data_IF_125465148893
#
_entry.id   IF_125465148893
#
_cell.length_a   1.000
_cell.length_b   1.000
_cell.length_c   1.000
_cell.angle_alpha   90.00
_cell.angle_beta   90.00
_cell.angle_gamma   90.00
#
_symmetry.space_group_name_H-M   'P 1'
#
loop_
_entity.id
_entity.type
_entity.pdbx_description
1 polymer ?
#
# COMPACT_ATOMS: atom_id res chain seq x y z
N UNK A 1 30.29 20.08 -6.13
CA UNK A 1 30.40 18.98 -6.76
C UNK A 1 30.36 17.66 -6.41
N UNK A 2 29.31 16.99 -5.98
CA UNK A 2 29.36 15.53 -5.15
C UNK A 2 29.11 14.60 -6.24
N UNK A 3 30.37 13.77 -6.38
CA UNK A 3 30.12 12.63 -6.63
C UNK A 3 28.87 12.12 -7.02
N UNK A 4 28.00 11.45 -7.31
CA UNK A 4 26.81 10.46 -7.33
C UNK A 4 27.77 9.41 -7.62
N UNK A 5 28.44 8.79 -6.33
CA UNK A 5 28.80 7.12 -6.94
C UNK A 5 27.80 6.40 -6.92
N UNK A 6 27.39 5.65 -7.86
CA UNK A 6 26.68 5.03 -8.51
C UNK A 6 26.60 3.93 -7.57
N UNK A 7 25.64 3.54 -6.62
CA UNK A 7 25.87 2.63 -5.78
C UNK A 7 25.74 1.04 -6.36
N UNK A 8 26.46 0.36 -6.62
CA UNK A 8 25.98 -0.94 -7.78
C UNK A 8 24.84 -1.39 -7.38
N UNK A 9 23.96 -2.08 -8.47
CA UNK A 9 23.10 -2.95 -8.39
C UNK A 9 23.36 -4.31 -7.06
N UNK A 10 22.96 -4.87 -6.37
CA UNK A 10 23.43 -5.76 -5.58
C UNK A 10 23.63 -7.05 -6.10
N UNK A 11 24.84 -7.73 -6.69
CA UNK A 11 24.87 -9.10 -7.49
C UNK A 11 23.67 -9.91 -7.08
N UNK A 12 23.14 -10.75 -7.90
CA UNK A 12 22.20 -11.79 -7.91
C UNK A 12 22.27 -12.81 -7.25
N UNK A 13 21.50 -13.30 -5.71
CA UNK A 13 22.24 -14.02 -4.64
C UNK A 13 22.91 -15.71 -5.39
N UNK A 14 21.64 -15.87 -6.93
CA UNK A 14 21.72 -16.97 -7.40
C UNK A 14 23.60 -16.98 -7.99
N UNK A 15 23.95 -15.86 -8.77
CA UNK A 15 25.44 -15.63 -9.19
C UNK A 15 26.95 -15.30 -8.14
N UNK A 16 26.11 -14.99 -6.47
CA UNK A 16 27.00 -14.48 -5.87
C UNK A 16 27.63 -16.07 -5.20
N UNK A 17 26.26 -16.83 -5.07
CA UNK A 17 26.54 -18.42 -4.12
C UNK A 17 27.06 -19.13 -5.15
N UNK A 18 26.67 -18.97 -6.65
CA UNK A 18 27.36 -19.97 -7.35
C UNK A 18 28.96 -19.99 -7.53
N UNK A 19 29.05 -18.68 -7.88
CA UNK A 19 30.52 -18.06 -7.44
C UNK A 19 31.36 -17.95 -6.60
N UNK A 20 30.58 -18.00 -5.26
CA UNK A 20 31.60 -18.09 -4.10
C UNK A 20 31.42 -19.57 -3.91
N UNK A 21 30.93 -20.86 -4.29
CA UNK A 21 30.98 -22.44 -4.52
C UNK A 21 32.64 -22.82 -5.05
N UNK A 22 32.98 -22.00 -5.96
CA UNK A 22 34.74 -21.77 -6.28
C UNK A 22 35.38 -21.07 -6.06
N UNK A 23 36.51 -21.84 -5.44
CA UNK A 23 37.91 -20.92 -5.16
C UNK A 23 38.40 -19.78 -6.25
N UNK A 24 38.18 -20.71 -7.30
CA UNK A 24 38.95 -19.78 -8.53
C UNK A 24 38.41 -18.17 -8.94
N UNK A 25 37.09 -18.32 -8.19
CA UNK A 25 36.33 -16.94 -8.14
C UNK A 25 36.36 -15.77 -6.88
N UNK A 26 37.15 -16.08 -6.21
CA UNK A 26 36.87 -15.92 -4.30
C UNK A 26 37.86 -14.49 -4.29
N UNK A 27 38.23 -14.24 -5.65
CA UNK A 27 39.07 -12.88 -5.28
C UNK A 27 38.80 -12.04 -6.49
N UNK A 28 37.41 -12.57 -7.33
CA UNK A 28 36.75 -11.28 -8.50
C UNK A 28 35.91 -11.30 -7.97
N UNK A 29 35.59 -10.10 -7.63
CA UNK A 29 33.87 -9.26 -7.63
C UNK A 29 33.54 -8.44 -8.83
N UNK A 30 34.57 -7.98 -9.72
CA UNK A 30 33.80 -7.80 -11.30
C UNK A 30 33.58 -8.80 -11.86
N UNK A 31 34.23 -10.34 -11.64
CA UNK A 31 33.10 -11.39 -12.42
C UNK A 31 31.90 -11.57 -11.40
N UNK A 32 31.67 -11.64 -10.82
CA UNK A 32 30.32 -11.83 -10.04
C UNK A 32 29.25 -10.60 -10.33
N UNK A 33 29.88 -9.45 -10.78
CA UNK A 33 29.17 -8.08 -10.79
C UNK A 33 28.89 -9.07 -12.98
N UNK A 34 29.79 -8.79 -13.66
CA UNK A 34 29.43 -9.15 -14.77
C UNK A 34 28.41 -10.18 -14.77
N UNK A 35 28.57 -11.63 -14.25
CA UNK A 35 27.88 -12.69 -14.82
C UNK A 35 25.94 -11.93 -13.80
N UNK A 36 25.95 -11.51 -12.72
CA UNK A 36 24.84 -10.71 -12.24
C UNK A 36 24.09 -9.85 -13.37
N UNK A 37 25.09 -9.33 -14.19
CA UNK A 37 24.46 -8.34 -15.00
C UNK A 37 24.16 -8.81 -16.39
N UNK A 38 24.38 -9.99 -16.60
CA UNK A 38 24.26 -10.52 -17.88
C UNK A 38 22.83 -11.38 -17.45
N UNK A 39 23.09 -11.66 -16.21
CA UNK A 39 21.63 -12.78 -15.64
C UNK A 39 20.26 -11.79 -15.09
N UNK A 40 20.35 -10.37 -15.07
CA UNK A 40 19.97 -9.41 -14.97
C UNK A 40 18.69 -9.14 -15.86
N UNK A 41 17.57 -10.02 -15.48
CA UNK A 41 16.13 -10.20 -16.34
C UNK A 41 15.64 -8.86 -15.70
N UNK A 42 15.65 -8.05 -14.74
CA UNK A 42 14.69 -7.20 -14.16
C UNK A 42 14.54 -6.13 -15.39
N UNK A 43 15.62 -5.14 -16.48
CA UNK A 43 15.23 -4.78 -17.42
C UNK A 43 13.92 -5.78 -17.95
N UNK A 44 13.51 -6.51 -18.10
CA UNK A 44 12.13 -6.89 -18.63
C UNK A 44 11.42 -6.51 -17.82
N UNK A 45 11.12 -6.11 -16.49
CA UNK A 45 10.06 -5.96 -15.49
C UNK A 45 9.69 -4.41 -15.55
N UNK A 46 8.05 -4.17 -15.62
CA UNK A 46 7.79 -2.57 -15.48
C UNK A 46 7.72 -3.00 -13.77
N UNK A 47 8.04 -1.60 -12.98
CA UNK A 47 7.86 -1.27 -11.66
C UNK A 47 5.92 -2.08 -10.80
N UNK A 48 5.22 -2.18 -11.99
CA UNK A 48 4.02 -2.45 -11.30
C UNK A 48 3.93 -3.58 -11.33
N UNK A 49 4.95 -4.52 -12.97
CA UNK A 49 4.63 -5.77 -12.64
C UNK A 49 5.26 -6.73 -11.34
N UNK A 50 6.28 -5.92 -10.65
CA UNK A 50 6.88 -6.31 -9.63
C UNK A 50 6.50 -6.04 -8.33
N UNK A 51 5.66 -5.27 -8.40
CA UNK A 51 4.94 -5.22 -7.61
C UNK A 51 3.84 -6.40 -6.96
N UNK A 52 2.88 -6.44 -8.37
CA UNK A 52 2.00 -7.83 -8.61
C UNK A 52 2.88 -9.23 -7.91
N UNK A 53 4.15 -9.19 -8.69
CA UNK A 53 4.33 -10.12 -7.92
C UNK A 53 5.12 -10.15 -6.25
N UNK A 54 4.74 -9.18 -5.95
CA UNK A 54 5.46 -9.06 -4.47
C UNK A 54 6.72 -8.49 -3.86
N UNK A 55 7.65 -8.36 -5.05
CA UNK A 55 8.55 -8.83 -4.80
C UNK A 55 9.60 -7.56 -4.93
N UNK A 56 10.22 -7.04 -3.61
CA UNK A 56 10.46 -5.58 -2.91
C UNK A 56 12.11 -5.70 -3.74
N UNK A 57 12.72 -6.84 -4.07
CA UNK A 57 14.37 -7.39 -3.90
C UNK A 57 14.19 -6.48 -5.86
N UNK A 58 12.83 -7.10 -6.42
CA UNK A 58 12.69 -6.66 -8.16
C UNK A 58 12.93 -5.69 -7.83
N UNK A 59 12.07 -4.90 -7.61
CA UNK A 59 11.50 -3.10 -7.38
C UNK A 59 12.48 -2.45 -7.41
N UNK A 60 13.69 -3.16 -6.27
CA UNK A 60 14.75 -2.47 -5.78
C UNK A 60 15.67 -2.00 -6.80
N UNK A 61 16.06 -3.33 -7.63
CA UNK A 61 16.57 -3.17 -8.34
C UNK A 61 16.43 -2.82 -9.96
N UNK A 62 15.09 -2.51 -10.20
CA UNK A 62 13.82 -2.06 -10.70
C UNK A 62 14.83 -0.36 -10.73
N UNK A 63 14.58 0.03 -9.35
CA UNK A 63 14.62 1.28 -9.21
C UNK A 63 16.09 1.85 -9.51
N UNK A 64 17.41 0.88 -9.07
CA UNK A 64 18.83 1.40 -9.22
C UNK A 64 18.97 1.39 -10.68
N UNK A 65 18.11 0.13 -11.37
CA UNK A 65 18.46 0.07 -13.08
C UNK A 65 18.10 1.37 -13.57
N UNK A 66 16.93 1.93 -13.34
CA UNK A 66 16.48 2.78 -14.09
C UNK A 66 17.36 4.12 -13.84
N UNK A 67 18.65 4.58 -13.07
CA UNK A 67 19.50 5.53 -13.04
C UNK A 67 20.04 5.40 -14.59
N UNK A 68 20.49 3.95 -14.30
CA UNK A 68 21.29 4.57 -15.84
C UNK A 68 20.92 4.66 -17.13
N UNK A 69 19.41 4.23 -17.13
CA UNK A 69 18.91 4.61 -17.99
C UNK A 69 18.37 6.22 -18.70
N UNK A 70 18.51 6.94 -17.50
CA UNK A 70 18.71 8.43 -17.58
C UNK A 70 19.85 8.93 -18.20
N UNK A 71 20.93 8.79 -17.92
CA UNK A 71 22.26 8.87 -18.39
C UNK A 71 22.66 8.78 -20.19
N UNK A 72 22.16 7.80 -20.69
CA UNK A 72 22.22 7.20 -21.84
C UNK A 72 21.22 8.25 -23.05
N UNK A 73 22.54 8.99 -23.78
CA UNK A 73 22.03 10.14 -24.48
C UNK A 73 21.51 8.95 -26.23
N UNK A 74 21.10 7.80 -25.88
CA UNK A 74 21.53 7.09 -27.63
C UNK A 74 20.00 6.44 -27.81
N UNK A 75 19.67 6.68 -27.01
CA UNK A 75 18.20 5.73 -26.79
C UNK A 75 17.09 6.30 -27.39
N UNK A 76 16.97 7.07 -28.23
CA UNK A 76 15.99 7.85 -29.23
C UNK A 76 15.40 6.71 -29.88
N UNK A 77 16.08 5.55 -30.47
CA UNK A 77 15.33 4.85 -32.04
C UNK A 77 14.67 3.54 -31.61
N UNK A 78 14.20 2.78 -30.06
CA UNK A 78 13.43 2.25 -30.29
C UNK A 78 12.34 2.68 -29.06
N UNK A 79 12.20 3.32 -29.01
CA UNK A 79 11.08 4.80 -28.13
C UNK A 79 9.87 3.48 -27.93
N UNK A 80 9.14 2.87 -29.72
CA UNK A 80 7.42 3.48 -29.49
C UNK A 80 6.59 2.01 -29.09
N UNK A 81 7.74 0.91 -28.75
CA UNK A 81 7.09 -0.34 -28.60
C UNK A 81 6.95 -1.26 -27.06
N UNK A 82 7.69 -0.52 -26.22
CA UNK A 82 8.11 -1.09 -25.31
C UNK A 82 7.41 -0.39 -23.92
N UNK A 83 6.44 -0.30 -23.35
CA UNK A 83 6.15 0.17 -21.98
C UNK A 83 6.88 0.77 -20.79
N UNK A 84 8.04 0.21 -21.00
CA UNK A 84 9.20 -0.27 -20.34
C UNK A 84 10.18 1.13 -20.27
N UNK A 85 10.37 1.99 -21.27
CA UNK A 85 11.15 3.83 -21.39
C UNK A 85 10.07 4.32 -20.11
N UNK A 86 8.79 4.54 -19.94
CA UNK A 86 8.61 5.13 -18.48
C UNK A 86 9.04 4.90 -17.47
N UNK A 87 10.35 4.20 -17.56
CA UNK A 87 11.22 4.12 -16.23
C UNK A 87 12.39 4.57 -15.75
N UNK A 88 12.36 5.97 -17.07
CA UNK A 88 13.30 6.78 -17.16
C UNK A 88 12.22 8.32 -16.36
N UNK A 89 11.10 7.57 -16.13
CA UNK A 89 10.40 9.13 -15.22
C UNK A 89 10.73 8.78 -14.10
N UNK A 90 11.07 7.34 -13.74
CA UNK A 90 10.69 7.06 -12.32
C UNK A 90 11.51 8.06 -11.18
N UNK A 91 12.11 8.96 -11.47
CA UNK A 91 13.25 9.70 -10.60
C UNK A 91 13.16 10.97 -11.09
N UNK A 92 12.23 11.14 -12.17
CA UNK A 92 11.97 12.80 -12.82
C UNK A 92 10.63 13.19 -12.64
N UNK A 93 9.66 12.61 -12.65
CA UNK A 93 8.36 12.92 -12.45
C UNK A 93 7.38 12.12 -11.02
N UNK A 94 7.18 13.69 -10.40
CA UNK A 94 6.17 12.89 -9.07
C UNK A 94 4.96 12.42 -9.56
N UNK A 95 4.15 13.01 -10.47
CA UNK A 95 3.14 12.40 -10.77
C UNK A 95 3.31 10.85 -10.85
N UNK A 96 4.36 10.36 -11.82
CA UNK A 96 4.46 8.97 -12.35
C UNK A 96 4.92 8.02 -10.78
N UNK A 97 5.76 8.79 -10.12
CA UNK A 97 6.21 8.16 -8.78
C UNK A 97 4.84 8.17 -7.80
N UNK A 98 3.95 9.24 -7.45
CA UNK A 98 2.66 8.96 -7.18
C UNK A 98 2.02 7.75 -7.49
N UNK A 99 1.47 7.52 -8.91
CA UNK A 99 1.18 6.17 -9.63
C UNK A 99 1.77 5.28 -9.10
N UNK A 100 2.83 4.93 -9.21
CA UNK A 100 3.56 3.91 -9.00
C UNK A 100 3.20 3.82 -7.76
N UNK A 101 3.65 4.53 -6.19
CA UNK A 101 3.45 3.97 -5.37
C UNK A 101 1.87 3.36 -4.81
N UNK A 102 0.99 4.72 -4.67
CA UNK A 102 -0.48 4.21 -5.31
C UNK A 102 -0.81 2.75 -5.42
N UNK A 103 -0.45 2.22 -6.89
CA UNK A 103 -0.72 1.49 -7.20
C UNK A 103 -0.35 0.31 -6.35
N UNK A 104 1.34 -0.01 -6.41
CA UNK A 104 2.40 -1.21 -5.49
C UNK A 104 1.80 -0.93 -4.49
N UNK A 105 0.69 -0.21 -3.38
CA UNK A 105 0.10 0.06 -2.10
C UNK A 105 -0.86 -0.97 -2.53
N UNK A 106 -1.26 -0.26 -3.43
CA UNK A 106 -3.01 -1.16 -3.68
C UNK A 106 -3.04 -2.26 -3.79
N UNK A 107 -1.79 -3.58 -3.95
CA UNK A 107 -1.37 -4.67 -4.43
C UNK A 107 -1.02 -5.41 -3.06
N UNK A 108 -0.12 -4.15 -2.59
CA UNK A 108 1.12 -5.28 -1.46
C UNK A 108 0.14 -5.46 -0.14
N UNK A 109 -0.62 -3.93 -0.08
CA UNK A 109 -1.58 -4.42 1.25
C UNK A 109 -2.50 -4.89 1.42
N UNK A 110 -3.26 -5.57 0.44
CA UNK A 110 -4.28 -6.66 0.94
C UNK A 110 -3.65 -8.17 0.58
N UNK A 111 -2.49 -7.90 0.38
CA UNK A 111 -2.00 -9.43 0.51
C UNK A 111 -0.93 -9.47 1.77
N UNK A 112 -0.83 -8.19 2.71
CA UNK A 112 -0.25 -8.19 4.21
C UNK A 112 1.57 -8.06 3.55
N UNK A 113 1.74 -7.95 2.73
CA UNK A 113 3.05 -8.05 2.17
C UNK A 113 4.12 -6.93 2.66
N UNK A 114 4.41 -7.18 3.80
CA UNK A 114 5.05 -5.66 5.09
C UNK A 114 6.03 -5.35 4.42
N UNK A 115 7.12 -6.23 3.57
CA UNK A 115 8.62 -6.12 3.09
C UNK A 115 7.98 -5.23 1.87
N UNK A 116 7.09 -5.66 1.48
CA UNK A 116 7.14 -4.38 -0.39
C UNK A 116 6.45 -3.03 0.25
N UNK A 117 5.65 -2.65 1.24
CA UNK A 117 4.90 -1.75 1.67
C UNK A 117 6.21 -1.08 2.32
N UNK A 118 6.70 -1.50 3.25
CA UNK A 118 8.12 -0.68 3.73
C UNK A 118 8.77 -0.48 2.83
N UNK A 119 9.54 -1.06 1.69
CA UNK A 119 9.85 -0.58 0.91
C UNK A 119 9.17 0.50 0.16
N UNK A 120 8.56 0.69 -0.81
CA UNK A 120 7.71 1.49 -1.25
C UNK A 120 7.53 2.63 -0.23
N UNK A 121 7.10 2.69 0.73
CA UNK A 121 6.78 3.84 2.35
C UNK A 121 8.87 4.76 1.88
N UNK A 122 9.69 3.59 2.36
CA UNK A 122 10.78 4.24 2.23
C UNK A 122 11.72 4.63 1.24
N UNK A 123 11.31 4.22 0.03
CA UNK A 123 11.83 5.01 -1.03
C UNK A 123 10.88 6.32 -1.77
N UNK A 124 9.45 5.86 -1.50
CA UNK A 124 9.10 7.37 -1.90
C UNK A 124 8.72 8.47 -1.40
N UNK A 125 9.17 8.99 -0.31
CA UNK A 125 9.18 9.89 0.89
C UNK A 125 8.34 11.03 0.44
N UNK A 126 7.56 11.46 0.52
CA UNK A 126 6.70 13.17 0.43
C UNK A 126 5.31 12.86 -0.15
N UNK A 127 5.28 10.99 -0.32
CA UNK A 127 3.87 11.25 -1.36
C UNK A 127 3.06 11.02 -0.20
N UNK A 128 1.43 11.11 -1.15
CA UNK A 128 0.57 10.92 -0.54
C UNK A 128 0.06 9.27 -0.24
N UNK A 129 -0.42 8.83 0.35
CA UNK A 129 -1.16 7.32 0.69
C UNK A 129 -2.68 7.89 1.09
N UNK A 130 -3.42 7.54 -0.27
CA UNK A 130 -4.77 7.91 -0.24
C UNK A 130 -5.57 7.42 0.95
N UNK A 131 -6.84 7.81 1.25
CA UNK A 131 -7.96 7.11 1.66
C UNK A 131 -8.38 5.78 1.39
N UNK A 132 -8.01 5.10 -0.21
CA UNK A 132 -8.47 4.20 -0.34
C UNK A 132 -7.11 2.62 -0.16
N UNK A 133 -6.10 3.37 -0.13
CA UNK A 133 -5.04 2.41 0.20
C UNK A 133 -5.10 2.06 1.99
N UNK A 134 -5.48 3.08 2.82
CA UNK A 134 -6.09 2.74 4.11
C UNK A 134 -6.87 2.03 4.42
N UNK A 135 -8.37 2.00 3.94
CA UNK A 135 -9.47 1.30 3.68
C UNK A 135 -9.17 0.10 3.07
N UNK A 136 -8.44 0.10 2.58
CA UNK A 136 -7.89 -1.74 2.33
C UNK A 136 -7.05 -2.38 3.23
N UNK A 137 -6.21 -1.73 3.85
CA UNK A 137 -5.20 -2.17 4.87
C UNK A 137 -6.24 -2.16 5.94
N UNK A 138 -7.45 -1.72 6.63
CA UNK A 138 -8.68 -1.63 7.39
C UNK A 138 -8.88 -3.47 6.73
N UNK A 139 -9.82 -3.50 5.64
CA UNK A 139 -10.63 -4.27 5.26
C UNK A 139 -9.60 -6.10 5.51
N UNK A 140 -8.26 -5.62 5.07
CA UNK A 140 -7.80 -6.65 5.39
C UNK A 140 -6.96 -7.13 6.16
N UNK A 141 -7.42 -6.04 7.64
CA UNK A 141 -7.62 -6.69 8.98
C UNK A 141 -6.10 -6.83 9.34
N UNK A 142 -5.22 -5.74 8.47
CA UNK A 142 -4.00 -6.03 8.85
C UNK A 142 -3.21 -4.84 9.74
N UNK A 143 -3.42 -5.13 11.53
CA UNK A 143 -3.07 -4.06 12.06
C UNK A 143 -1.58 -4.22 12.20
N UNK A 144 -0.54 -4.42 11.45
CA UNK A 144 0.62 -4.67 11.36
C UNK A 144 0.96 -3.21 9.93
N UNK A 145 0.48 -3.54 9.51
CA UNK A 145 0.49 -2.25 8.10
C UNK A 145 -0.50 -1.27 8.40
N UNK A 146 -1.24 -1.22 9.70
CA UNK A 146 -1.71 0.58 9.94
C UNK A 146 -0.56 0.64 11.05
N UNK A 147 -0.24 0.02 11.55
CA UNK A 147 0.98 0.90 12.50
C UNK A 147 2.01 1.28 11.73
N UNK A 148 2.88 0.35 10.61
CA UNK A 148 3.42 0.58 10.00
C UNK A 148 3.21 2.24 9.11
N UNK A 149 1.97 2.43 8.25
CA UNK A 149 1.52 3.74 7.95
C UNK A 149 1.29 4.79 8.57
N UNK A 150 0.94 4.52 9.81
CA UNK A 150 0.92 5.35 11.19
C UNK A 150 2.42 5.90 11.55
N UNK A 151 3.19 5.16 11.42
CA UNK A 151 4.53 5.39 11.53
C UNK A 151 5.40 6.38 11.06
N UNK A 152 5.16 6.04 9.66
CA UNK A 152 5.15 6.87 8.55
C UNK A 152 4.70 8.38 7.81
N UNK A 153 3.30 8.48 8.64
CA UNK A 153 2.60 9.69 8.30
C UNK A 153 3.97 10.91 9.02
N UNK A 154 3.60 11.59 8.03
CA UNK A 154 3.79 12.90 8.13
C UNK A 154 3.21 14.09 9.33
N UNK A 155 2.01 13.28 9.59
CA UNK A 155 1.70 14.09 10.82
C UNK A 155 2.74 12.98 12.07
N UNK A 156 3.10 12.61 12.26
CA UNK A 156 4.17 11.80 13.60
C UNK A 156 5.29 11.93 13.12
N UNK A 157 5.62 11.98 11.97
CA UNK A 157 7.38 12.02 11.80
C UNK A 157 7.69 13.51 11.68
N UNK A 158 6.58 14.47 11.39
CA UNK A 158 7.15 16.39 10.75
C UNK A 158 6.89 16.06 9.87
N UNK A 159 6.37 17.45 9.39
CA UNK A 159 6.08 18.38 8.34
C UNK A 159 8.01 17.71 7.24
N UNK A 160 8.15 17.02 6.02
CA UNK A 160 9.25 16.75 5.40
C UNK A 160 9.67 15.45 5.46
N UNK A 161 8.95 14.64 6.74
CA UNK A 161 9.21 13.33 7.18
C UNK A 161 7.87 12.29 6.58
N UNK A 162 8.70 11.17 6.03
CA UNK A 162 7.36 10.28 5.64
C UNK A 162 6.52 10.76 4.89
N UNK A 163 4.98 9.92 5.19
CA UNK A 163 4.34 10.16 3.94
C UNK A 163 2.84 11.05 4.11
N UNK A 164 2.19 11.98 3.75
CA UNK A 164 0.74 11.92 4.05
C UNK A 164 -0.11 11.15 3.57
N UNK A 165 -0.83 10.52 5.24
CA UNK A 165 -1.69 9.27 5.25
C UNK A 165 -3.28 10.14 4.88
N UNK A 166 -3.79 9.95 4.13
CA UNK A 166 -5.07 10.74 4.36
C UNK A 166 -6.16 9.29 5.49
N UNK A 167 -6.34 9.54 6.53
CA UNK A 167 -6.45 8.77 7.79
C UNK A 167 -8.55 9.52 7.52
N UNK A 168 -9.74 8.71 7.57
CA UNK A 168 -11.24 8.84 7.62
C UNK A 168 -11.96 8.18 6.29
N UNK A 169 -13.18 8.87 6.15
CA UNK A 169 -13.98 8.52 5.06
C UNK A 169 -14.27 7.48 5.31
N UNK A 170 -13.58 6.23 4.17
CA UNK A 170 -14.07 4.71 4.22
C UNK A 170 -13.59 3.86 5.21
N UNK A 171 -12.77 4.24 5.79
CA UNK A 171 -11.49 3.41 6.73
C UNK A 171 -12.32 2.89 7.81
N UNK A 172 -13.19 3.24 8.28
CA UNK A 172 -13.65 2.88 9.48
C UNK A 172 -15.15 2.08 9.16
N UNK A 173 -15.72 1.94 8.07
CA UNK A 173 -17.09 1.08 6.90
C UNK A 173 -15.50 -0.50 6.66
N UNK A 174 -14.44 0.10 6.28
CA UNK A 174 -13.93 -1.09 6.11
C UNK A 174 -12.96 -2.02 7.41
N UNK A 175 -12.92 -1.22 8.21
CA UNK A 175 -12.84 -1.83 9.47
C UNK A 175 -13.80 -2.86 10.13
N UNK A 176 -14.81 -1.80 10.35
CA UNK A 176 -16.21 -2.95 10.95
C UNK A 176 -16.30 -4.40 9.43
N UNK A 177 -16.32 -3.73 8.67
CA UNK A 177 -16.31 -5.16 7.25
C UNK A 177 -15.15 -6.12 7.78
N UNK A 178 -13.98 -5.83 7.97
CA UNK A 178 -12.94 -6.76 8.44
C UNK A 178 -13.58 -7.69 9.55
N UNK A 179 -14.28 -7.22 9.99
CA UNK A 179 -14.96 -8.05 11.74
C UNK A 179 -13.61 -7.75 12.92
N UNK A 180 -12.86 -6.73 12.37
CA UNK A 180 -11.91 -6.71 13.49
C UNK A 180 -11.70 -5.62 14.25
N UNK A 181 -12.86 -5.65 15.40
CA UNK A 181 -12.99 -4.28 16.15
C UNK A 181 -12.13 -3.84 16.86
N UNK A 182 -10.69 -5.14 16.92
CA UNK A 182 -9.44 -3.75 17.35
C UNK A 182 -8.70 -3.12 16.43
N UNK A 183 -8.83 -3.15 15.10
CA UNK A 183 -8.99 -2.23 13.79
C UNK A 183 -9.54 -0.61 14.36
N UNK A 184 -11.08 -0.73 14.61
CA UNK A 184 -11.63 -0.05 15.16
C UNK A 184 -11.25 1.17 16.25
N UNK A 185 -11.37 0.46 17.46
CA UNK A 185 -10.53 0.90 18.81
C UNK A 185 -9.19 1.34 18.37
N UNK A 186 -8.11 0.86 17.45
CA UNK A 186 -6.92 1.71 17.17
C UNK A 186 -6.67 2.64 16.90
N UNK A 187 -7.90 2.94 15.73
CA UNK A 187 -8.53 4.18 14.86
C UNK A 187 -8.23 5.25 15.59
N UNK A 188 -9.38 5.01 16.42
CA UNK A 188 -10.24 5.75 17.48
C UNK A 188 -9.11 6.27 18.28
N UNK A 189 -8.39 5.71 18.57
CA UNK A 189 -7.25 5.84 19.51
C UNK A 189 -5.89 6.56 19.47
N UNK A 190 -6.03 6.19 17.88
CA UNK A 190 -4.55 7.38 17.18
C UNK A 190 -4.79 8.47 16.46
N UNK A 191 -5.85 8.12 16.47
CA UNK A 191 -6.16 9.08 14.98
C UNK A 191 -7.78 9.53 15.34
N UNK A 192 -8.34 10.42 16.51
CA UNK A 192 -9.27 11.05 17.06
C UNK A 192 -10.38 12.14 15.99
N UNK A 193 -8.95 12.47 15.43
CA UNK A 193 -9.60 13.83 14.12
C UNK A 193 -9.78 13.86 12.96
N UNK A 194 -9.93 12.38 12.87
CA UNK A 194 -10.21 12.17 11.29
C UNK A 194 -11.76 12.21 10.82
N UNK A 195 -11.77 12.92 9.58
CA UNK A 195 -12.96 12.49 9.30
C UNK A 195 -14.13 11.37 8.80
N UNK A 196 -14.07 10.78 9.88
CA UNK A 196 -14.62 9.34 9.65
C UNK A 196 -16.15 9.32 9.19
N UNK A 197 -16.39 8.70 8.16
CA UNK A 197 -17.84 8.59 7.31
C UNK A 197 -18.72 7.63 7.91
N UNK A 198 -19.33 8.08 9.56
CA UNK A 198 -20.35 7.79 10.32
C UNK A 198 -21.02 6.76 9.82
N UNK A 199 -22.17 7.56 8.71
CA UNK A 199 -23.10 6.75 8.50
C UNK A 199 -22.62 5.65 7.55
N UNK A 200 -21.84 5.36 6.75
CA UNK A 200 -21.53 4.42 5.87
C UNK A 200 -20.70 3.41 6.87
N UNK A 201 -19.80 3.42 8.03
CA UNK A 201 -19.72 3.06 8.96
C UNK A 201 -20.70 2.19 9.79
N UNK A 202 -22.43 3.08 10.04
CA UNK A 202 -23.11 2.70 10.63
C UNK A 202 -23.59 1.51 9.97
N UNK A 203 -23.83 1.46 8.30
CA UNK A 203 -24.49 0.99 7.48
C UNK A 203 -23.79 -0.55 7.47
N UNK A 204 -21.94 -0.33 7.17
CA UNK A 204 -21.53 -1.62 8.01
C UNK A 204 -21.63 -2.01 8.56
N UNK A 205 -22.20 -1.52 9.98
CA UNK A 205 -22.22 -2.52 10.95
C UNK A 205 -23.55 -3.59 11.23
N UNK A 206 -24.45 -2.84 10.30
CA UNK A 206 -25.84 -3.06 10.29
C UNK A 206 -25.62 -4.33 9.39
N UNK A 207 -24.59 -4.27 8.20
CA UNK A 207 -24.88 -5.88 7.25
C UNK A 207 -24.15 -6.49 8.08
N UNK A 208 -23.08 -6.26 8.89
CA UNK A 208 -21.80 -7.28 9.68
C UNK A 208 -22.61 -7.91 10.68
N UNK A 209 -24.26 -7.40 11.18
CA UNK A 209 -24.61 -7.87 12.54
C UNK A 209 -24.08 -7.67 14.23
N UNK A 210 -23.19 -6.43 13.75
CA UNK A 210 -22.61 -5.84 14.72
C UNK A 210 -23.26 -4.81 15.43
N UNK A 211 -24.28 -5.25 16.19
CA UNK A 211 -25.28 -4.60 16.80
C UNK A 211 -24.32 -3.71 18.36
N UNK A 212 -23.53 -3.96 18.74
CA UNK A 212 -22.48 -3.24 19.52
C UNK A 212 -21.37 -1.88 19.09
N UNK A 213 -21.29 -2.45 17.73
CA UNK A 213 -20.51 -1.18 17.11
C UNK A 213 -21.51 -0.49 16.36
N UNK A 214 -22.66 -0.53 16.18
CA UNK A 214 -24.02 -0.18 15.65
C UNK A 214 -24.57 0.95 16.70
N UNK A 215 -24.86 0.37 17.95
CA UNK A 215 -25.22 0.90 18.92
C UNK A 215 -24.13 2.21 19.34
N UNK A 216 -23.23 1.82 19.35
CA UNK A 216 -21.73 3.15 19.75
C UNK A 216 -21.62 3.88 18.73
N UNK A 217 -21.81 3.32 17.42
CA UNK A 217 -21.56 4.56 15.87
C UNK A 217 -22.99 5.54 16.29
N UNK A 218 -24.17 4.81 16.69
CA UNK A 218 -25.22 5.99 17.01
C UNK A 218 -25.52 6.71 18.07
N UNK A 219 -24.79 6.30 19.28
CA UNK A 219 -24.17 7.39 20.15
C UNK A 219 -23.45 8.65 20.01
N UNK A 220 -22.61 8.48 18.80
CA UNK A 220 -21.13 8.97 18.51
C UNK A 220 -21.55 10.22 17.32
N UNK A 221 -23.46 9.82 17.19
CA UNK A 221 -24.09 10.92 15.98
C UNK A 221 -24.25 10.27 14.55
N UNK A 222 -23.91 9.27 14.38
CA UNK A 222 -24.05 8.17 13.12
C UNK A 222 -25.58 8.44 12.34
N UNK A 223 -25.95 9.61 11.63
CA UNK A 223 -26.95 9.50 10.97
C UNK A 223 -27.37 8.25 10.07
N UNK A 224 -29.11 8.22 9.98
CA UNK A 224 -28.82 6.71 9.03
C UNK A 224 -29.19 7.13 8.01
N UNK A 225 -28.88 6.64 6.54
CA UNK A 225 -28.58 7.23 5.37
C UNK A 225 -30.59 7.96 4.98
N UNK A 226 -30.29 8.96 5.00
CA UNK A 226 -31.75 9.91 4.47
C UNK A 226 -32.17 9.04 3.22
N UNK A 227 -33.27 9.37 3.42
CA UNK A 227 -34.42 8.58 2.53
C UNK A 227 -35.34 7.19 2.33
N UNK A 228 -36.33 7.61 3.06
CA UNK A 228 -36.92 6.27 3.67
C UNK A 228 -36.58 5.22 4.64
N UNK A 229 -35.55 6.10 5.19
CA UNK A 229 -35.38 5.28 7.02
C UNK A 229 -35.15 3.76 7.59
N UNK A 230 -36.34 3.22 7.53
CA UNK A 230 -35.98 2.48 8.76
C UNK A 230 -36.92 0.56 7.40
N UNK A 231 -37.73 1.08 6.53
CA UNK A 231 -38.22 0.19 6.07
C UNK A 231 -37.37 -0.64 5.27
N UNK A 232 -36.69 0.09 4.26
CA UNK A 232 -35.37 -0.23 3.39
C UNK A 232 -34.17 -1.16 4.05
N UNK A 233 -33.82 -0.62 5.46
CA UNK A 233 -32.88 -1.30 6.30
C UNK A 233 -33.38 -2.24 6.88
N UNK A 234 -34.42 -2.28 7.44
CA UNK A 234 -35.16 -3.41 7.81
C UNK A 234 -35.83 -4.61 7.11
N UNK A 235 -35.84 -4.29 5.66
CA UNK A 235 -36.00 -5.18 4.77
C UNK A 235 -35.23 -5.74 4.03
N UNK A 236 -33.48 -5.17 4.19
CA UNK A 236 -31.85 -5.72 3.71
C UNK A 236 -32.01 -6.27 4.82
N UNK A 237 -31.78 -5.55 6.02
CA UNK A 237 -31.42 -6.60 7.14
C UNK A 237 -32.36 -8.02 7.10
N UNK A 238 -33.52 -8.02 7.05
CA UNK A 238 -33.93 -9.33 6.87
C UNK A 238 -33.34 -10.17 5.51
N UNK A 239 -34.22 -9.43 4.32
CA UNK A 239 -32.81 -10.52 3.05
C UNK A 239 -31.71 -11.06 3.85
N UNK A 240 -30.75 -10.44 4.52
CA UNK A 240 -29.21 -11.10 5.06
C UNK A 240 -29.87 -11.93 5.90
N UNK A 241 -30.63 -12.13 6.89
CA UNK A 241 -31.14 -13.05 7.74
C UNK A 241 -31.02 -12.86 9.32
N UNK A 242 -30.57 -11.53 9.30
CA UNK A 242 -29.73 -10.81 10.60
C UNK A 242 -31.36 -10.48 11.59
N UNK A 243 -31.53 -11.65 11.88
CA UNK A 243 -33.06 -11.42 13.26
C UNK A 243 -32.40 -10.28 14.22
N UNK A 244 -31.05 -10.19 14.57
CA UNK A 244 -30.57 -10.32 15.74
C UNK A 244 -30.75 -8.27 15.39
N UNK A 245 -30.45 -7.74 14.51
CA UNK A 245 -30.45 -6.35 13.89
C UNK A 245 -31.72 -6.10 13.66
N UNK A 246 -32.87 -6.85 13.93
CA UNK A 246 -34.35 -6.25 13.62
C UNK A 246 -34.85 -6.39 15.01
N UNK A 247 -34.34 -7.02 15.72
CA UNK A 247 -34.69 -7.19 17.19
C UNK A 247 -33.98 -5.63 17.65
N UNK A 248 -32.87 -5.30 17.64
CA UNK A 248 -32.48 -4.01 17.78
C UNK A 248 -33.00 -3.14 17.54
N UNK A 249 -33.26 -3.01 16.01
CA UNK A 249 -34.31 -2.02 15.30
C UNK A 249 -35.32 -1.93 16.14
N UNK A 250 -35.94 -2.61 16.40
CA UNK A 250 -37.51 -2.83 17.01
C UNK A 250 -37.85 -2.74 18.46
N UNK A 251 -36.31 -2.87 19.26
CA UNK A 251 -36.30 -2.12 20.80
C UNK A 251 -35.88 -0.57 20.92
N UNK A 252 -35.55 -0.07 19.63
CA UNK A 252 -35.38 1.19 19.70
C UNK A 252 -36.40 2.31 19.61
#
# INVERSE_FOLDING_TARGET
MILMTSNPVPPLVVAAVVLRSRSEFQGLPHVTAAVSLFLDTSGAFSPLEACKLGSARLLDRIWHSSHDLVNDSDTSNSMERDPKWLRRFLHTDKHYQQYIFSEGLMDAVPRKNLELVQWLLSTFKGLTVSSEVVARACLAGSMETLQLLYANDSRVLGAGCGNHVEWGESTLSAAIQSRRSDVVWWLFRHIPDANYNLRAALWSAVQMGDVLMAEWLVLRGAEWPDLRGERVVAHEVAALGRVDVLQWLEER
#
